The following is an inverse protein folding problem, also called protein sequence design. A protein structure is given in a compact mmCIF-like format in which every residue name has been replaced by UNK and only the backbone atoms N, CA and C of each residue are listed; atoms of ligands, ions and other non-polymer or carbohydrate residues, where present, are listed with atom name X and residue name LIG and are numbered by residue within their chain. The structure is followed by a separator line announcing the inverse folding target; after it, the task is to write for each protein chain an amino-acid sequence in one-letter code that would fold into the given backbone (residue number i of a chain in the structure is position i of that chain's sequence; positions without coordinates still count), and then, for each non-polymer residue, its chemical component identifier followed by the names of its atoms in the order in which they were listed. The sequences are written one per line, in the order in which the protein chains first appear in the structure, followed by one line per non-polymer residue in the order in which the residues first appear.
data_IF_474169940056
#
_entry.id   IF_474169940056
#
_cell.length_a   1.000
_cell.length_b   1.000
_cell.length_c   1.000
_cell.angle_alpha   90.00
_cell.angle_beta   90.00
_cell.angle_gamma   90.00
#
_symmetry.space_group_name_H-M   'P 1'
#
loop_
_entity.id
_entity.type
_entity.pdbx_description
1 polymer ?
#
# COMPACT_ATOMS: atom_id res chain seq x y z
N UNK A 1 -13.01 -3.65 -26.29
CA UNK A 1 -12.05 -2.79 -25.02
C UNK A 1 -12.74 -2.10 -23.87
N UNK A 2 -13.60 -1.50 -24.58
CA UNK A 2 -14.88 -0.63 -23.56
C UNK A 2 -15.39 -1.44 -22.67
N UNK A 3 -15.98 -2.76 -23.41
CA UNK A 3 -16.81 -3.82 -22.21
C UNK A 3 -15.73 -3.87 -21.07
N UNK A 4 -14.69 -4.85 -21.43
CA UNK A 4 -13.95 -5.71 -20.56
C UNK A 4 -13.37 -4.46 -19.60
N UNK A 5 -13.37 -3.02 -20.17
CA UNK A 5 -12.68 -1.92 -18.91
C UNK A 5 -13.74 -1.64 -18.07
N UNK A 6 -15.06 -1.72 -18.90
CA UNK A 6 -16.01 -1.02 -17.98
C UNK A 6 -16.55 -2.67 -16.72
N UNK A 7 -16.47 -3.47 -17.34
CA UNK A 7 -16.46 -5.05 -16.58
C UNK A 7 -15.20 -4.80 -15.13
N UNK A 8 -13.90 -4.34 -15.79
CA UNK A 8 -12.89 -4.65 -14.10
C UNK A 8 -13.02 -3.32 -13.75
N UNK A 9 -13.93 -2.17 -14.10
CA UNK A 9 -14.28 -1.01 -13.23
C UNK A 9 -14.95 -1.43 -12.11
N UNK A 10 -15.90 -2.02 -12.66
CA UNK A 10 -17.30 -2.64 -11.81
C UNK A 10 -16.24 -3.47 -10.60
N UNK A 11 -15.80 -4.42 -11.31
CA UNK A 11 -15.40 -5.51 -10.30
C UNK A 11 -14.27 -4.79 -9.04
N UNK A 12 -13.76 -3.98 -9.38
CA UNK A 12 -12.57 -2.86 -8.23
C UNK A 12 -13.60 -2.50 -7.63
N UNK A 13 -15.16 -1.65 -8.13
CA UNK A 13 -15.82 -1.12 -7.26
C UNK A 13 -16.19 -2.14 -6.01
N UNK A 14 -16.54 -3.07 -6.34
CA UNK A 14 -17.32 -4.12 -5.66
C UNK A 14 -16.24 -4.62 -4.84
N UNK A 15 -15.19 -4.98 -5.10
CA UNK A 15 -14.05 -5.18 -3.89
C UNK A 15 -13.95 -4.31 -2.93
N UNK A 16 -14.11 -3.22 -3.12
CA UNK A 16 -13.95 -2.06 -2.09
C UNK A 16 -15.36 -2.20 -1.46
N UNK A 17 -16.95 -1.73 -1.79
CA UNK A 17 -17.53 -2.74 -0.78
C UNK A 17 -16.92 -3.97 0.28
N UNK A 18 -16.47 -4.83 -0.16
CA UNK A 18 -16.45 -6.31 0.23
C UNK A 18 -14.78 -5.79 1.39
N UNK A 19 -14.04 -5.56 0.79
CA UNK A 19 -12.90 -4.74 1.68
C UNK A 19 -13.47 -3.98 3.11
N UNK A 20 -14.51 -3.19 2.36
CA UNK A 20 -15.10 -2.27 3.58
C UNK A 20 -15.48 -2.64 4.48
N UNK A 21 -16.12 -3.85 4.37
CA UNK A 21 -17.37 -4.73 5.53
C UNK A 21 -16.03 -5.78 6.12
N UNK A 22 -15.56 -6.38 4.85
CA UNK A 22 -14.17 -7.43 5.83
C UNK A 22 -13.17 -6.57 7.17
N UNK A 23 -13.23 -5.03 6.48
CA UNK A 23 -11.99 -4.57 7.56
C UNK A 23 -12.95 -4.10 9.13
N UNK A 24 -14.36 -3.39 8.74
CA UNK A 24 -15.05 -3.16 10.01
C UNK A 24 -15.23 -4.59 10.51
N UNK A 25 -15.34 -5.59 10.29
CA UNK A 25 -15.19 -7.16 10.82
C UNK A 25 -14.17 -7.42 11.40
N UNK A 26 -12.79 -7.73 10.63
CA UNK A 26 -11.70 -7.27 11.75
C UNK A 26 -11.40 -7.15 12.53
N UNK A 27 -11.98 -5.36 12.21
CA UNK A 27 -11.84 -4.48 13.48
C UNK A 27 -12.62 -4.88 15.00
N UNK A 28 -13.93 -5.16 14.69
CA UNK A 28 -14.59 -5.40 15.12
C UNK A 28 -14.09 -7.29 16.26
N UNK A 29 -13.68 -7.96 15.68
CA UNK A 29 -13.24 -9.19 15.89
C UNK A 29 -12.07 -8.69 16.54
N UNK A 30 -10.55 -8.34 16.51
CA UNK A 30 -9.75 -7.47 17.16
C UNK A 30 -10.08 -7.19 17.81
N UNK A 31 -11.12 -6.27 18.71
CA UNK A 31 -11.37 -5.14 19.91
C UNK A 31 -12.54 -6.06 20.73
N UNK A 32 -12.96 -6.71 20.22
CA UNK A 32 -13.93 -7.56 20.95
C UNK A 32 -13.61 -9.20 21.55
N UNK A 33 -13.51 -9.83 20.35
CA UNK A 33 -12.93 -11.25 20.64
C UNK A 33 -11.71 -11.11 20.62
N UNK A 34 -10.55 -11.35 19.78
CA UNK A 34 -9.08 -11.31 19.60
C UNK A 34 -8.51 -11.02 21.27
N UNK A 35 -7.79 -11.70 21.90
CA UNK A 35 -7.07 -11.10 23.17
C UNK A 35 -6.26 -10.03 23.03
N UNK A 36 -5.58 -9.34 23.32
CA UNK A 36 -3.89 -9.01 23.21
C UNK A 36 -2.82 -9.40 22.85
N UNK A 37 -2.16 -9.67 21.58
CA UNK A 37 -1.80 -10.32 20.73
C UNK A 37 -0.83 -8.82 19.77
N UNK A 38 0.53 -9.83 19.31
CA UNK A 38 1.41 -8.96 18.30
C UNK A 38 0.78 -9.36 16.82
N UNK A 39 -0.06 -10.33 16.65
CA UNK A 39 -0.98 -10.44 15.23
C UNK A 39 -2.39 -10.14 15.61
N UNK A 40 -2.76 -9.21 16.70
CA UNK A 40 -3.87 -8.43 16.59
C UNK A 40 -3.88 -6.65 16.69
N UNK A 41 -2.45 -6.59 16.77
CA UNK A 41 -1.62 -5.25 16.99
C UNK A 41 -1.56 -5.23 15.61
N UNK A 42 -1.07 -6.07 14.80
CA UNK A 42 -0.45 -6.52 13.25
C UNK A 42 -1.74 -5.62 12.57
N UNK A 43 -3.20 -6.62 12.86
CA UNK A 43 -4.24 -6.46 12.09
C UNK A 43 -5.06 -5.24 12.39
N UNK A 44 -4.70 -4.63 13.21
CA UNK A 44 -5.33 -3.44 13.52
C UNK A 44 -4.32 -2.26 12.95
N UNK A 45 -3.36 -2.37 12.84
CA UNK A 45 -2.00 -1.32 12.18
C UNK A 45 -2.60 -1.55 10.55
N UNK A 46 -3.12 -2.48 9.98
CA UNK A 46 -3.58 -2.74 8.33
C UNK A 46 -5.32 -2.49 8.59
N UNK A 47 -5.85 -3.12 9.57
CA UNK A 47 -7.43 -2.97 9.30
C UNK A 47 -7.98 -1.32 9.67
N UNK A 48 -7.47 -0.46 10.19
CA UNK A 48 -7.75 0.56 10.78
C UNK A 48 -7.50 1.71 9.74
N UNK A 49 -6.46 1.94 8.84
CA UNK A 49 -6.17 2.49 7.67
C UNK A 49 -6.81 2.00 7.01
N UNK A 50 -7.04 0.89 6.16
CA UNK A 50 -7.89 -0.03 5.50
C UNK A 50 -9.25 0.01 5.50
N UNK A 51 -9.93 0.24 6.36
CA UNK A 51 -11.49 0.92 6.92
C UNK A 51 -11.48 1.68 6.61
N UNK A 52 -10.66 3.11 7.11
CA UNK A 52 -11.38 4.69 6.85
C UNK A 52 -10.74 5.04 5.34
N UNK A 53 -9.81 4.20 4.78
CA UNK A 53 -9.29 4.43 3.02
C UNK A 53 -11.08 3.88 2.05
N UNK A 54 -11.42 2.62 2.68
CA UNK A 54 -12.63 2.42 2.12
C UNK A 54 -14.17 3.01 2.41
N UNK A 55 -13.78 3.48 3.73
CA UNK A 55 -15.00 4.58 3.99
C UNK A 55 -15.31 5.79 3.65
N UNK A 56 -14.16 6.27 3.01
CA UNK A 56 -13.54 7.71 2.44
C UNK A 56 -14.32 7.46 1.04
N UNK A 57 -13.77 6.18 0.15
CA UNK A 57 -14.24 5.88 -0.91
C UNK A 57 -15.54 5.54 -1.12
N UNK A 58 -16.39 4.91 -0.31
CA UNK A 58 -17.98 4.44 -0.55
C UNK A 58 -18.37 5.63 0.07
N UNK A 59 -18.16 6.74 0.62
CA UNK A 59 -18.53 7.63 1.28
C UNK A 59 -18.80 8.59 -0.13
N UNK A 60 -17.37 8.99 -1.13
CA UNK A 60 -17.09 9.95 -1.95
C UNK A 60 -18.22 9.07 -3.02
N UNK A 61 -18.85 7.77 -2.72
CA UNK A 61 -19.23 7.23 -4.49
C UNK A 61 -20.65 7.43 -4.24
N UNK A 62 -21.06 7.83 -2.83
CA UNK A 62 -22.65 8.19 -2.53
C UNK A 62 -22.80 9.42 -2.59
N UNK A 63 -21.87 10.65 -3.29
CA UNK A 63 -22.20 12.01 -3.12
C UNK A 63 -22.61 12.02 -3.96
N UNK A 64 -23.62 12.31 -4.74
CA UNK A 64 -24.45 12.49 -5.94
C UNK A 64 -23.59 13.79 -6.80
N UNK A 65 -23.89 14.86 -6.16
CA UNK A 65 -23.24 15.85 -6.50
C UNK A 65 -21.62 16.39 -6.61
N UNK A 66 -21.02 16.76 -7.07
CA UNK A 66 -19.57 17.63 -7.70
C UNK A 66 -19.72 18.46 -6.22
N UNK A 67 -18.91 18.04 -5.48
CA UNK A 67 -18.66 18.69 -4.56
C UNK A 67 -17.07 19.47 -3.55
N UNK A 68 -16.77 20.47 -3.55
CA UNK A 68 -15.46 20.29 -2.91
C UNK A 68 -15.26 18.87 -1.82
N UNK A 69 -16.21 19.05 -0.93
CA UNK A 69 -16.37 17.92 -0.02
C UNK A 69 -16.25 16.54 -0.47
N UNK A 70 -16.75 16.06 -1.29
CA UNK A 70 -16.67 14.74 -1.94
C UNK A 70 -14.97 15.09 -2.67
N UNK A 71 -14.47 15.90 -3.27
CA UNK A 71 -12.84 16.21 -3.57
C UNK A 71 -11.83 15.53 -2.50
N UNK A 72 -11.89 16.88 -1.35
CA UNK A 72 -11.70 16.21 -0.08
C UNK A 72 -11.39 14.80 0.06
N UNK A 73 -12.66 14.36 0.32
CA UNK A 73 -12.81 12.78 0.54
C UNK A 73 -12.21 11.51 -0.13
N UNK A 74 -12.03 12.17 -1.97
CA UNK A 74 -11.40 11.81 -2.55
C UNK A 74 -10.47 11.78 -2.53
N UNK A 75 -9.49 12.50 -2.15
CA UNK A 75 -8.13 12.84 -1.60
C UNK A 75 -7.68 11.97 -0.55
N UNK A 76 -8.82 12.22 0.58
CA UNK A 76 -7.93 11.27 1.89
C UNK A 76 -8.40 10.01 1.41
N UNK A 77 -9.14 9.40 0.25
CA UNK A 77 -9.17 8.01 0.29
C UNK A 77 -7.83 7.99 -0.66
N UNK A 78 -7.30 8.19 -1.55
CA UNK A 78 -6.27 8.21 -2.24
C UNK A 78 -5.19 8.40 -1.75
N UNK A 79 -4.98 9.10 -0.66
CA UNK A 79 -3.99 9.10 0.61
C UNK A 79 -3.71 7.97 1.53
N UNK A 80 -5.60 7.71 1.73
CA UNK A 80 -5.33 6.19 2.78
C UNK A 80 -4.75 4.89 1.65
N UNK A 81 -5.40 5.09 0.62
CA UNK A 81 -4.74 3.87 -0.06
C UNK A 81 -3.29 3.68 -0.24
N UNK A 82 -2.68 4.38 -0.65
CA UNK A 82 -1.31 4.65 -0.96
C UNK A 82 -0.26 4.37 0.54
N UNK A 83 -1.19 4.84 1.53
CA UNK A 83 -0.56 4.70 2.87
C UNK A 83 -0.50 3.36 3.47
N UNK A 84 -1.77 2.26 2.97
CA UNK A 84 -2.01 0.92 3.14
C UNK A 84 -0.95 0.60 2.39
N UNK A 85 -0.56 0.89 1.36
CA UNK A 85 0.04 0.02 0.30
C UNK A 85 1.96 0.24 0.46
N UNK A 86 2.26 1.58 1.50
CA UNK A 86 3.52 1.60 1.76
C UNK A 86 3.45 0.61 3.27
N UNK A 87 2.78 1.06 3.99
CA UNK A 87 2.68 0.55 5.35
C UNK A 87 2.71 -1.04 5.44
N UNK A 88 2.08 -1.65 4.52
CA UNK A 88 2.23 -3.00 4.00
C UNK A 88 2.95 -3.31 3.66
N UNK A 89 4.03 -2.73 2.60
CA UNK A 89 5.19 -2.89 2.33
C UNK A 89 6.32 -3.23 3.34
N UNK A 90 5.95 -2.13 4.44
CA UNK A 90 6.93 -1.89 5.59
C UNK A 90 6.61 -3.22 6.17
N UNK A 91 5.00 -2.97 6.95
CA UNK A 91 4.54 -4.31 8.06
C UNK A 91 4.80 -5.63 7.36
N UNK A 92 4.99 -5.85 6.15
CA UNK A 92 5.31 -7.49 6.31
C UNK A 92 6.29 -7.86 6.33
N UNK A 93 7.91 -6.74 5.77
CA UNK A 93 9.22 -6.71 6.01
C UNK A 93 9.36 -7.23 7.75
N UNK A 94 8.64 -6.31 8.34
CA UNK A 94 8.98 -6.77 9.87
C UNK A 94 8.64 -7.63 10.44
N UNK A 95 7.30 -8.29 9.76
CA UNK A 95 6.70 -9.47 10.63
C UNK A 95 7.68 -10.76 9.69
N UNK A 96 8.42 -10.77 8.69
CA UNK A 96 9.19 -11.78 8.23
C UNK A 96 10.77 -11.45 9.19
N UNK A 97 11.01 -10.41 9.07
CA UNK A 97 12.13 -9.94 10.12
C UNK A 97 11.92 -11.02 11.65
N UNK A 98 10.55 -10.63 12.34
CA UNK A 98 10.36 -11.31 13.41
C UNK A 98 10.23 -12.56 13.49
N UNK A 99 9.76 -13.35 12.49
CA UNK A 99 9.65 -14.65 12.45
C UNK A 99 11.26 -15.42 12.21
N UNK A 100 12.06 -14.57 11.32
CA UNK A 100 12.95 -14.96 11.23
C UNK A 100 14.52 -15.15 12.63
N UNK A 101 13.99 -13.71 13.31
CA UNK A 101 14.91 -13.76 14.83
C UNK A 101 13.96 -15.01 15.18
N UNK A 102 12.52 -14.84 15.44
CA UNK A 102 12.43 -16.23 16.54
C UNK A 102 13.29 -17.12 16.11
N UNK A 103 13.30 -17.58 15.38
CA UNK A 103 14.61 -18.53 14.62
C UNK A 103 15.97 -18.99 15.10
N UNK A 104 15.94 -17.71 14.32
CA UNK A 104 17.69 -17.57 14.37
C UNK A 104 18.17 -16.87 15.97
N UNK A 105 17.60 -16.17 16.89
CA UNK A 105 18.02 -15.86 17.57
C UNK A 105 16.80 -15.80 18.27
N UNK A 106 16.71 -16.27 19.28
CA UNK A 106 14.94 -16.69 20.37
C UNK A 106 15.36 -15.06 21.96
N UNK A 107 16.13 -15.31 22.35
CA UNK A 107 17.16 -14.45 22.76
C UNK A 107 16.73 -13.21 22.58
N UNK A 108 16.88 -12.51 21.35
CA UNK A 108 17.27 -11.52 20.84
C UNK A 108 15.55 -10.72 20.36
N UNK A 109 15.54 -12.05 20.32
CA UNK A 109 13.88 -11.78 20.10
C UNK A 109 12.67 -11.53 21.16
N UNK A 110 13.15 -12.38 22.10
CA UNK A 110 11.84 -11.64 23.45
C UNK A 110 12.48 -10.35 23.91
N UNK A 111 13.54 -9.91 23.95
CA UNK A 111 14.54 -7.95 24.00
C UNK A 111 13.40 -7.49 22.91
N UNK A 112 13.52 -7.92 21.27
CA UNK A 112 12.91 -7.13 20.69
C UNK A 112 11.10 -6.99 20.30
N UNK A 113 10.86 -8.37 20.96
CA UNK A 113 9.20 -8.36 21.01
C UNK A 113 9.04 -7.84 22.80
N UNK A 114 9.27 -7.11 23.47
CA UNK A 114 8.92 -6.08 24.22
C UNK A 114 8.08 -5.03 24.41
N UNK A 115 6.93 -4.79 24.75
CA UNK A 115 5.92 -3.68 24.22
C UNK A 115 5.97 -2.63 23.52
N UNK A 116 7.40 -2.17 24.23
CA UNK A 116 8.09 -0.48 24.02
C UNK A 116 8.82 -0.96 22.46
N UNK A 117 9.44 -1.84 22.43
CA UNK A 117 9.81 -2.08 21.07
C UNK A 117 9.18 -2.23 19.91
N UNK A 118 8.39 -2.94 20.33
CA UNK A 118 7.08 -3.22 19.47
C UNK A 118 6.17 -1.67 18.75
N UNK A 119 5.71 -0.98 19.98
CA UNK A 119 5.45 0.42 19.67
C UNK A 119 6.04 1.15 18.95
N UNK A 120 7.50 1.18 18.96
CA UNK A 120 8.26 1.98 18.04
C UNK A 120 8.75 1.67 17.09
N UNK A 121 8.86 0.64 16.68
CA UNK A 121 8.45 -0.22 15.42
C UNK A 121 7.65 -0.38 14.79
N UNK A 122 6.35 0.18 15.27
CA UNK A 122 4.63 0.29 14.53
C UNK A 122 4.80 1.84 14.36
N UNK A 123 5.39 2.97 15.43
CA UNK A 123 5.09 4.24 15.22
C UNK A 123 6.52 4.38 13.90
N UNK A 124 7.77 4.06 13.79
CA UNK A 124 8.45 4.10 12.83
C UNK A 124 7.84 3.50 11.21
N UNK A 125 6.62 2.54 11.22
CA UNK A 125 6.27 1.58 10.22
C UNK A 125 5.33 3.03 9.64
N UNK A 126 4.64 3.79 10.54
CA UNK A 126 3.89 4.72 10.18
C UNK A 126 4.41 6.24 9.75
N UNK A 127 5.62 6.08 10.06
CA UNK A 127 6.20 7.50 9.86
C UNK A 127 6.47 7.41 8.62
N UNK A 128 7.09 5.67 8.67
CA UNK A 128 7.77 5.73 6.56
C UNK A 128 7.02 6.04 5.83
N UNK A 129 5.45 4.99 6.47
CA UNK A 129 4.51 5.03 5.40
C UNK A 129 3.97 6.51 4.83
N UNK A 130 3.21 7.35 5.90
CA UNK A 130 2.95 8.84 5.70
C UNK A 130 4.17 9.71 4.91
N UNK A 131 6.04 9.45 5.48
CA UNK A 131 6.60 10.50 4.07
C UNK A 131 6.24 9.62 2.69
N UNK A 132 6.06 8.47 2.52
CA UNK A 132 6.15 7.76 1.31
C UNK A 132 4.87 8.69 0.62
N UNK A 133 3.84 8.99 1.54
CA UNK A 133 2.62 8.98 0.77
C UNK A 133 2.71 10.99 0.24
N UNK A 134 3.50 11.07 1.17
CA UNK A 134 3.67 12.98 0.73
C UNK A 134 4.57 13.27 -0.38
N UNK A 135 5.28 11.79 -0.98
CA UNK A 135 6.31 12.11 -1.58
C UNK A 135 5.20 11.68 -3.11
N UNK A 136 4.12 11.27 -3.38
CA UNK A 136 3.51 11.13 -4.80
C UNK A 136 3.19 11.67 -5.46
N UNK A 137 3.44 12.12 -6.53
CA UNK A 137 3.06 13.39 -7.62
C UNK A 137 1.47 13.81 -7.37
N UNK A 138 0.48 12.85 -6.99
CA UNK A 138 -1.06 12.81 -6.87
C UNK A 138 -1.11 14.35 -5.99
N UNK A 139 -0.46 13.98 -4.96
CA UNK A 139 -0.36 14.84 -3.36
C UNK A 139 0.80 16.27 -3.86
N UNK A 140 1.90 15.63 -4.17
CA UNK A 140 3.45 17.02 -4.62
C UNK A 140 2.52 18.43 -5.68
N UNK A 141 1.77 17.27 -6.49
CA UNK A 141 1.45 18.59 -7.38
C UNK A 141 -0.06 19.81 -6.84
N UNK A 142 -0.08 19.51 -5.60
CA UNK A 142 -1.41 20.01 -4.87
C UNK A 142 -0.53 21.15 -3.86
N UNK A 143 0.97 20.95 -3.30
CA UNK A 143 1.08 21.29 -2.43
C UNK A 143 2.74 22.11 -2.79
N UNK A 144 3.51 21.71 -3.73
CA UNK A 144 4.59 22.44 -4.56
C UNK A 144 4.66 22.57 -6.03
N UNK A 145 4.67 24.11 -6.43
CA UNK A 145 5.04 24.38 -7.79
C UNK A 145 6.62 23.68 -8.02
N UNK A 146 7.24 22.87 -7.32
CA UNK A 146 8.50 22.30 -7.63
C UNK A 146 8.95 21.78 -8.89
N UNK A 147 10.37 22.51 -9.61
CA UNK A 147 10.81 22.23 -10.03
C UNK A 147 10.96 20.88 -11.27
N UNK A 148 10.18 20.07 -12.12
CA UNK A 148 10.05 18.84 -12.63
C UNK A 148 10.90 17.59 -12.35
N UNK A 149 12.58 18.59 -12.44
CA UNK A 149 13.56 17.49 -12.29
C UNK A 149 13.97 16.98 -10.73
N UNK A 150 13.66 17.97 -9.86
CA UNK A 150 13.84 17.65 -8.23
C UNK A 150 12.90 16.42 -7.87
N UNK A 151 11.58 16.77 -8.03
CA UNK A 151 10.95 16.06 -8.32
C UNK A 151 10.91 14.65 -9.22
N UNK A 152 11.49 14.58 -10.02
CA UNK A 152 11.61 12.98 -10.73
C UNK A 152 12.79 12.51 -9.96
N UNK A 153 13.33 13.10 -9.16
CA UNK A 153 15.06 12.42 -8.72
C UNK A 153 14.36 11.98 -7.14
N UNK A 154 13.30 12.83 -6.36
CA UNK A 154 12.37 12.31 -5.18
C UNK A 154 12.26 10.51 -5.53
N UNK A 155 11.01 10.89 -6.64
CA UNK A 155 10.61 9.76 -7.01
C UNK A 155 11.53 8.58 -7.25
N UNK A 156 12.72 8.76 -8.15
CA UNK A 156 13.46 7.69 -8.69
C UNK A 156 14.02 7.09 -7.37
N UNK A 157 14.45 7.98 -6.37
CA UNK A 157 15.16 7.70 -4.58
C UNK A 157 14.10 6.81 -3.86
N UNK A 158 12.85 6.91 -4.02
CA UNK A 158 11.37 6.62 -3.48
C UNK A 158 11.10 4.90 -3.96
N UNK A 159 11.53 4.66 -5.23
CA UNK A 159 11.59 3.86 -5.82
C UNK A 159 12.52 2.87 -5.48
N UNK A 160 13.97 3.51 -5.79
CA UNK A 160 15.17 2.47 -5.57
C UNK A 160 15.36 2.24 -3.99
N UNK A 161 14.79 2.76 -2.82
CA UNK A 161 14.79 2.51 -1.45
C UNK A 161 13.34 1.01 -1.64
N UNK A 162 12.27 1.35 -2.24
CA UNK A 162 11.41 0.06 -1.74
C UNK A 162 11.83 -0.90 -2.71
N UNK A 163 12.70 -0.64 -3.99
CA UNK A 163 13.39 -2.06 -4.33
C UNK A 163 14.20 -2.62 -3.05
N UNK A 164 15.03 -1.85 -2.65
CA UNK A 164 16.01 -2.45 -1.13
C UNK A 164 15.17 -3.00 -0.15
N UNK A 165 13.70 -2.28 0.24
CA UNK A 165 13.51 -3.40 1.01
C UNK A 165 12.56 -4.33 0.70
N UNK A 166 12.60 -4.90 -0.85
CA UNK A 166 11.28 -6.00 -1.59
C UNK A 166 12.81 -6.21 -1.35
N UNK A 167 14.01 -6.34 -1.79
CA UNK A 167 14.70 -7.12 -1.99
C UNK A 167 15.28 -7.99 -0.72
N UNK A 168 15.83 -7.06 0.14
CA UNK A 168 15.57 -7.56 1.87
C UNK A 168 14.91 -8.47 2.40
N UNK A 169 13.37 -8.04 1.88
CA UNK A 169 11.91 -8.55 2.00
C UNK A 169 11.93 -10.45 1.79
N UNK A 170 12.41 -10.40 0.36
CA UNK A 170 12.82 -11.82 -0.30
C UNK A 170 14.31 -12.69 0.44
N UNK A 171 15.33 -11.89 0.96
CA UNK A 171 16.40 -12.50 1.56
C UNK A 171 15.98 -13.02 2.79
N UNK A 172 14.96 -12.23 3.76
CA UNK A 172 15.20 -12.60 4.84
C UNK A 172 13.88 -13.89 5.09
N UNK A 173 12.91 -13.51 3.58
CA UNK A 173 11.80 -14.69 3.81
C UNK A 173 12.77 -16.39 3.00
N UNK A 174 13.52 -16.19 2.54
CA UNK A 174 14.50 -17.16 1.96
C UNK A 174 15.19 -18.05 3.21
N UNK A 175 15.77 -16.70 4.10
CA UNK A 175 16.50 -17.55 5.18
C UNK A 175 15.69 -17.86 6.48
N UNK A 176 14.52 -17.08 6.42
CA UNK A 176 13.41 -17.51 7.17
C UNK A 176 12.98 -19.07 7.41
N UNK A 177 12.73 -19.56 5.83
CA UNK A 177 12.63 -21.08 5.63
C UNK A 177 13.73 -21.53 5.73
N UNK A 178 14.77 -21.23 5.29
CA UNK A 178 16.47 -21.96 5.39
C UNK A 178 16.42 -22.34 7.14
N UNK A 179 16.36 -21.27 7.68
CA UNK A 179 16.47 -21.89 9.39
C UNK A 179 14.99 -22.63 9.99
N UNK A 180 13.71 -22.04 9.70
CA UNK A 180 12.78 -23.08 10.05
C UNK A 180 13.00 -24.61 9.49
N UNK A 181 13.52 -24.94 8.67
CA UNK A 181 14.01 -26.27 7.79
C UNK A 181 15.30 -26.67 8.95
N UNK A 182 16.16 -25.75 8.88
CA UNK A 182 17.48 -26.71 9.65
C UNK A 182 16.62 -26.71 10.87
N UNK A 183 16.49 -25.89 11.57
CA UNK A 183 15.62 -26.17 13.31
C UNK A 183 14.91 -27.78 13.79
N UNK A 184 14.11 -27.97 12.54
CA UNK A 184 12.64 -29.14 12.18
C UNK A 184 13.65 -30.13 11.95
N UNK A 185 15.08 -29.88 11.20
CA UNK A 185 15.48 -31.33 11.07
C UNK A 185 16.37 -31.29 12.57
N UNK A 186 16.75 -30.76 13.09
CA UNK A 186 17.65 -31.13 14.35
C UNK A 186 17.14 -31.19 15.57
N UNK A 187 15.88 -30.44 16.27
CA UNK A 187 14.75 -30.73 16.89
C UNK A 187 13.98 -31.45 16.94
N UNK A 188 13.87 -32.75 16.12
CA UNK A 188 13.14 -33.98 15.98
C UNK A 188 11.75 -33.60 16.93
N UNK A 189 10.70 -32.91 16.85
CA UNK A 189 9.48 -33.13 17.25
C UNK A 189 9.20 -33.01 18.48
N UNK A 190 9.63 -32.95 19.54
CA UNK A 190 9.72 -33.86 20.82
C UNK A 190 8.69 -33.10 22.05
N UNK A 191 8.54 -31.30 21.46
CA UNK A 191 7.59 -30.59 22.46
C UNK A 191 6.61 -30.11 21.83
N UNK A 192 5.49 -29.89 22.32
CA UNK A 192 4.16 -29.32 22.22
C UNK A 192 4.31 -27.90 21.99
N UNK A 193 4.96 -26.84 22.87
CA UNK A 193 5.54 -25.31 22.48
C UNK A 193 6.34 -25.44 20.88
N UNK A 194 7.23 -26.46 20.71
CA UNK A 194 7.76 -25.96 19.31
C UNK A 194 6.92 -25.88 18.37
N UNK A 195 5.81 -27.27 18.45
CA UNK A 195 4.64 -27.48 17.58
C UNK A 195 3.54 -26.39 17.49
N UNK A 196 3.35 -25.69 18.49
CA UNK A 196 2.44 -24.69 18.40
C UNK A 196 2.78 -23.43 17.49
N UNK A 197 4.16 -23.10 17.83
CA UNK A 197 5.13 -22.22 17.50
C UNK A 197 5.25 -22.27 15.85
N UNK A 198 5.17 -23.88 15.50
CA UNK A 198 5.52 -24.02 13.79
C UNK A 198 4.00 -24.40 13.34
N UNK A 199 3.08 -24.37 13.72
CA UNK A 199 1.47 -23.97 13.60
C UNK A 199 0.84 -22.38 13.36
N UNK A 200 1.80 -21.94 13.94
CA UNK A 200 1.36 -20.06 13.97
C UNK A 200 2.41 -19.66 12.91
N UNK A 201 3.85 -20.26 12.70
CA UNK A 201 4.52 -19.77 11.73
C UNK A 201 4.00 -19.94 10.50
N UNK A 202 3.80 -21.41 10.47
CA UNK A 202 3.17 -21.63 8.94
C UNK A 202 2.31 -21.33 8.69
N UNK A 203 1.34 -20.49 9.80
CA UNK A 203 0.30 -19.88 9.29
C UNK A 203 0.65 -18.35 8.37
N UNK A 204 1.70 -18.06 9.59
CA UNK A 204 1.86 -16.68 8.91
C UNK A 204 2.22 -16.50 8.00
N UNK A 205 3.49 -17.38 7.61
CA UNK A 205 4.20 -17.40 6.39
C UNK A 205 3.13 -17.58 5.18
N UNK A 206 2.25 -18.64 5.09
CA UNK A 206 0.80 -19.11 4.11
C UNK A 206 0.21 -17.96 3.71
N UNK A 207 0.11 -17.04 4.89
CA UNK A 207 -0.81 -15.61 5.03
C UNK A 207 -0.11 -14.27 4.32
N UNK A 208 1.09 -14.76 4.63
CA UNK A 208 2.06 -13.56 4.10
C UNK A 208 2.37 -13.57 2.62
N UNK A 209 2.67 -14.80 2.62
CA UNK A 209 3.25 -15.34 0.96
C UNK A 209 2.45 -14.85 -0.92
N UNK A 210 1.06 -15.01 -0.28
CA UNK A 210 0.55 -15.14 -1.30
C UNK A 210 0.66 -13.01 -1.88
N UNK A 211 0.45 -12.31 -0.81
CA UNK A 211 0.10 -10.92 -1.16
C UNK A 211 1.61 -10.60 -0.82
N UNK A 212 1.81 -10.68 -0.63
CA UNK A 212 3.66 -10.83 -1.35
C UNK A 212 4.38 -10.88 -2.44
N UNK A 213 3.76 -11.98 -3.06
CA UNK A 213 4.02 -12.75 -4.60
C UNK A 213 3.41 -12.01 -5.29
N UNK A 214 2.23 -11.48 -4.91
CA UNK A 214 1.06 -10.33 -6.06
C UNK A 214 2.38 -8.99 -5.82
N UNK A 215 2.74 -8.57 -4.95
CA UNK A 215 3.48 -7.35 -4.82
C UNK A 215 4.62 -7.63 -5.58
N UNK A 216 5.48 -8.98 -5.79
CA UNK A 216 6.27 -9.21 -6.55
C UNK A 216 6.00 -8.45 -8.12
N UNK A 217 5.05 -9.48 -8.35
CA UNK A 217 4.34 -9.08 -9.95
C UNK A 217 3.84 -8.16 -10.06
N UNK A 218 3.44 -7.00 -9.46
CA UNK A 218 3.51 -5.76 -9.62
C UNK A 218 4.62 -4.51 -9.71
N UNK A 219 5.30 -5.06 -8.93
CA UNK A 219 6.41 -4.44 -8.90
C UNK A 219 7.16 -4.10 -10.40
N UNK A 220 7.00 -4.78 -11.70
CA UNK A 220 7.58 -4.08 -13.14
C UNK A 220 6.46 -3.23 -13.36
N UNK A 221 5.32 -3.48 -13.25
CA UNK A 221 4.59 -2.47 -13.84
C UNK A 221 4.70 -0.84 -12.96
N UNK A 222 4.73 -1.15 -11.39
CA UNK A 222 5.13 0.23 -10.95
C UNK A 222 6.75 0.75 -11.18
N UNK A 223 7.75 -0.06 -11.84
CA UNK A 223 8.85 0.11 -12.27
C UNK A 223 8.50 0.77 -13.74
N UNK A 224 7.75 0.42 -14.64
CA UNK A 224 7.64 0.55 -16.05
C UNK A 224 6.64 2.30 -15.81
N UNK A 225 5.90 2.21 -15.23
CA UNK A 225 5.17 3.52 -15.22
C UNK A 225 5.92 4.87 -14.47
N UNK A 226 6.58 4.69 -13.22
CA UNK A 226 7.75 5.52 -12.88
C UNK A 226 8.76 5.47 -14.02
N UNK A 227 9.57 4.54 -14.91
CA UNK A 227 10.52 5.24 -15.14
C UNK A 227 9.85 5.75 -16.56
N UNK A 228 8.43 5.56 -17.52
CA UNK A 228 7.87 6.22 -18.18
C UNK A 228 7.72 7.53 -17.69
N UNK A 229 7.06 8.45 -16.01
CA UNK A 229 6.99 9.27 -16.12
C UNK A 229 8.43 9.79 -16.16
N UNK A 230 9.35 9.76 -15.15
CA UNK A 230 10.63 10.39 -15.23
C UNK A 230 11.20 10.55 -16.70
N UNK A 231 10.91 9.22 -17.66
CA UNK A 231 11.80 9.69 -19.28
C UNK A 231 10.90 11.05 -19.61
N UNK A 232 9.80 11.04 -19.49
CA UNK A 232 8.59 12.24 -19.81
C UNK A 232 8.98 13.13 -18.93
N UNK A 233 9.63 13.37 -18.08
CA UNK A 233 10.19 14.60 -17.57
C UNK A 233 11.83 14.71 -17.96
N UNK A 234 12.17 13.90 -18.13
CA UNK A 234 13.36 14.36 -18.38
C UNK A 234 13.80 14.36 -19.81
N UNK A 235 13.18 13.50 -20.93
CA UNK A 235 13.41 14.18 -22.40
C UNK A 235 12.41 15.46 -22.93
N UNK A 236 11.80 15.89 -22.08
CA UNK A 236 10.55 17.35 -22.09
C UNK A 236 11.23 17.76 -22.18
N UNK A 237 12.13 19.05 -22.99
CA UNK A 237 12.52 20.08 -23.77
C UNK A 237 11.07 20.74 -24.25
N UNK A 238 10.23 20.27 -23.97
CA UNK A 238 8.50 20.46 -24.13
C UNK A 238 8.31 22.26 -23.91
N UNK A 239 8.32 22.86 -24.82
CA UNK A 239 7.58 24.43 -24.83
C UNK A 239 6.46 24.39 -23.97
N UNK A 240 6.34 25.40 -23.40
CA UNK A 240 4.95 25.53 -22.49
C UNK A 240 3.51 24.83 -23.38
N UNK A 241 3.33 25.09 -24.56
CA UNK A 241 1.98 24.96 -25.47
C UNK A 241 1.94 24.07 -25.64
N UNK A 242 2.82 22.49 -25.61
CA UNK A 242 2.72 21.04 -26.09
C UNK A 242 2.11 20.50 -24.80
N UNK A 243 2.11 21.18 -23.28
CA UNK A 243 1.42 20.51 -21.90
C UNK A 243 -0.16 20.45 -22.28
N UNK A 244 -0.28 21.85 -23.30
CA UNK A 244 -1.94 21.77 -23.46
C UNK A 244 -2.68 21.45 -24.10
N UNK A 245 -1.88 20.09 -25.08
CA UNK A 245 -2.20 19.02 -25.77
C UNK A 245 -1.97 17.93 -25.42
N UNK A 246 -1.25 17.52 -24.83
CA UNK A 246 -0.88 16.60 -23.52
C UNK A 246 -2.17 16.38 -22.13
N UNK A 247 -2.41 17.52 -22.06
CA UNK A 247 -3.34 17.63 -21.07
C UNK A 247 -5.01 16.99 -21.48
N UNK A 248 -4.70 17.91 -22.74
CA UNK A 248 -6.23 17.67 -23.23
C UNK A 248 -6.52 16.21 -24.40
N UNK A 249 -5.03 15.47 -24.44
CA UNK A 249 -5.92 14.24 -24.79
C UNK A 249 -5.86 12.87 -23.50
N UNK A 250 -5.11 13.41 -22.76
CA UNK A 250 -5.23 12.89 -21.38
C UNK A 250 -6.89 12.83 -20.52
N UNK A 251 -7.32 14.17 -21.22
CA UNK A 251 -8.93 14.61 -20.96
C UNK A 251 -10.02 13.87 -21.52
N UNK A 252 -9.80 13.27 -22.93
CA UNK A 252 -10.20 12.31 -23.38
C UNK A 252 -10.52 10.78 -23.01
N UNK A 253 -9.23 10.35 -22.69
CA UNK A 253 -8.99 8.89 -22.15
C UNK A 253 -9.42 8.75 -21.00
N UNK A 254 -9.66 9.82 -20.10
CA UNK A 254 -9.77 9.26 -18.74
C UNK A 254 -11.32 9.78 -18.16
N UNK A 255 -12.52 10.33 -19.41
CA UNK A 255 -13.57 10.37 -19.09
C UNK A 255 -14.17 8.64 -20.01
N UNK A 256 -14.43 7.80 -19.96
CA UNK A 256 -15.64 7.15 -20.21
C UNK A 256 -16.64 7.35 -19.27
N UNK A 257 -17.35 8.10 -18.79
CA UNK A 257 -19.16 8.17 -18.63
C UNK A 257 -19.49 8.86 -19.19
N UNK A 258 -20.62 8.12 -19.84
CA UNK A 258 -21.35 8.96 -21.16
C UNK A 258 -22.03 9.71 -20.93
N UNK A 259 -23.24 10.05 -22.43
CA UNK A 259 -23.33 11.51 -22.96
C UNK A 259 -24.31 12.36 -21.60
N UNK A 260 -24.40 11.67 -20.65
CA UNK A 260 -24.95 12.47 -19.75
C UNK A 260 -24.37 13.49 -18.40
N UNK A 261 -22.72 13.44 -18.63
CA UNK A 261 -21.61 14.08 -17.40
C UNK A 261 -21.23 15.23 -18.18
N UNK A 262 -20.44 15.39 -19.31
CA UNK A 262 -20.35 16.24 -20.01
C UNK A 262 -20.33 17.61 -19.62
N UNK A 263 -21.43 18.30 -19.41
CA UNK A 263 -21.69 19.70 -18.88
C UNK A 263 -21.20 20.47 -17.44
N UNK A 264 -21.25 18.68 -16.12
CA UNK A 264 -21.11 19.56 -15.21
C UNK A 264 -19.42 19.67 -15.14
N UNK A 265 -18.66 18.89 -15.86
CA UNK A 265 -17.32 19.16 -15.09
C UNK A 265 -16.66 20.01 -16.30
N UNK A 266 -17.23 21.07 -17.19
CA UNK A 266 -16.46 22.04 -17.48
C UNK A 266 -16.64 22.95 -16.34
N UNK A 267 -17.31 23.24 -15.60
CA UNK A 267 -17.30 24.08 -14.20
C UNK A 267 -15.96 23.41 -13.18
N UNK A 268 -15.16 22.53 -13.42
CA UNK A 268 -14.56 22.09 -12.12
C UNK A 268 -12.72 22.79 -12.85
N UNK A 269 -12.59 23.75 -13.86
CA UNK A 269 -11.43 23.87 -13.86
C UNK A 269 -11.13 25.42 -14.71
N UNK A 270 -10.99 26.29 -13.76
CA UNK A 270 -10.44 27.49 -13.32
C UNK A 270 -8.99 28.15 -12.23
N UNK A 271 -8.45 26.81 -12.25
CA UNK A 271 -7.60 26.86 -10.99
C UNK A 271 -5.76 25.82 -11.59
N UNK A 272 -5.98 25.40 -13.07
CA UNK A 272 -4.93 25.00 -13.25
C UNK A 272 -4.75 26.09 -15.10
N UNK A 273 -5.04 27.42 -14.59
CA UNK A 273 -3.88 27.93 -15.65
C UNK A 273 -2.61 28.79 -15.13
#
# INVERSE_FOLDING_TARGET
MTQFLMLVVWLLSILKYINFSLSALLLYLSVRVVPPSLSRAYCLNLGVPTFFYTFCYVTAEHIRHPSTFQTVILYLACFGQEFILYGYVYFSNLTIFLAYITYAKPVFFRKLASKRAMILMTVLGHLFAFSSVLIIPSLVKLFVTTESKVFAMVLAAQLAFLFIIYVAMVILYVLAISKIRKNIALTGATSSIVLSHRKMLKSVLIYCTPPNILAIMAFPTCLLTTWREIRTVWHVDISSSQWSEVILNVREVVTPLGPGYSETVIAWHPILS
#
